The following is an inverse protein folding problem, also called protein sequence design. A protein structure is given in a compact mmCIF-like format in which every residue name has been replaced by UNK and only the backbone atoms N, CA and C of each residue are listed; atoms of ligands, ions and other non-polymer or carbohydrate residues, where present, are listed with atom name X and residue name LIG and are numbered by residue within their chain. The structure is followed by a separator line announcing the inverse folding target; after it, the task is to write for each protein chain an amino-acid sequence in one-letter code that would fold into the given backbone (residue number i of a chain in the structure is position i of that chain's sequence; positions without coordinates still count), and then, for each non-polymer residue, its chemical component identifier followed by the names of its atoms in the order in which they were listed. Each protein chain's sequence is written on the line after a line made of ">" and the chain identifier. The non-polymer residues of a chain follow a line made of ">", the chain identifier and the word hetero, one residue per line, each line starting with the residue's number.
data_IF_393154261134
#
_entry.id   IF_393154261134
#
_cell.length_a   1.000
_cell.length_b   1.000
_cell.length_c   1.000
_cell.angle_alpha   90.00
_cell.angle_beta   90.00
_cell.angle_gamma   90.00
#
_symmetry.space_group_name_H-M   'P 1'
#
loop_
_entity.id
_entity.type
_entity.pdbx_description
1 polymer ?
#
# COMPACT_ATOMS: atom_id res chain seq x y z
N UNK A 1 15.00 10.75 6.33
CA UNK A 1 15.25 9.71 7.65
C UNK A 1 15.29 8.11 6.91
N UNK A 2 16.14 7.52 7.51
CA UNK A 2 17.22 6.54 7.02
C UNK A 2 15.37 5.31 7.62
N UNK A 3 15.30 4.39 6.22
CA UNK A 3 13.96 2.94 6.78
C UNK A 3 14.89 1.65 6.43
N UNK A 4 14.34 0.80 6.62
CA UNK A 4 14.77 -0.32 6.13
C UNK A 4 13.59 -1.11 5.69
N UNK A 5 13.75 -1.96 4.66
CA UNK A 5 12.62 -2.87 4.66
C UNK A 5 12.45 -4.12 4.74
N UNK A 6 12.00 -5.08 5.30
CA UNK A 6 12.08 -6.71 5.07
C UNK A 6 10.96 -7.14 5.03
N UNK A 7 10.90 -8.68 4.71
CA UNK A 7 9.83 -9.35 4.76
C UNK A 7 8.91 -9.16 6.16
N UNK A 8 7.45 -9.30 6.20
CA UNK A 8 7.32 -9.68 7.54
C UNK A 8 6.81 -11.11 7.58
N UNK A 9 6.69 -11.01 9.33
CA UNK A 9 6.70 -12.89 9.97
C UNK A 9 4.80 -12.56 10.28
N UNK A 10 5.11 -13.87 11.16
CA UNK A 10 3.68 -14.05 11.83
C UNK A 10 3.46 -13.29 12.60
N UNK A 11 4.79 -12.52 13.43
CA UNK A 11 4.78 -11.34 14.59
C UNK A 11 4.27 -10.56 14.46
N UNK A 12 4.50 -9.92 12.80
CA UNK A 12 3.93 -8.79 12.28
C UNK A 12 2.14 -8.55 12.18
N UNK A 13 1.63 -9.49 12.14
CA UNK A 13 0.79 -10.22 11.80
C UNK A 13 -0.65 -8.54 12.52
N UNK A 14 -0.65 -8.46 13.63
CA UNK A 14 -1.17 -7.64 14.33
C UNK A 14 -1.05 -6.01 14.57
N UNK A 15 0.10 -5.70 13.91
CA UNK A 15 0.79 -4.68 13.89
C UNK A 15 0.29 -3.62 12.22
N UNK A 16 0.07 -5.04 11.23
CA UNK A 16 -0.07 -4.56 9.82
C UNK A 16 -1.67 -4.56 10.28
N UNK A 17 -2.42 -5.38 10.76
CA UNK A 17 -3.53 -5.37 10.56
C UNK A 17 -4.41 -3.88 11.13
N UNK A 18 -3.71 -3.88 12.30
CA UNK A 18 -4.23 -2.58 12.81
C UNK A 18 -3.47 -0.91 12.18
N UNK A 19 -2.69 -1.42 11.36
CA UNK A 19 -2.39 0.00 10.35
C UNK A 19 -3.19 0.15 9.28
N UNK A 20 -3.41 -1.10 9.02
CA UNK A 20 -4.08 -1.33 7.50
C UNK A 20 -5.78 -0.49 8.34
N UNK A 21 -6.19 -1.27 8.73
CA UNK A 21 -8.04 -1.07 9.81
C UNK A 21 -7.79 0.69 9.84
N UNK A 22 -6.52 1.13 10.73
CA UNK A 22 -7.15 2.61 10.82
C UNK A 22 -7.06 3.60 9.37
N UNK A 23 -6.04 2.73 8.66
CA UNK A 23 -5.80 3.77 7.68
C UNK A 23 -7.05 3.74 6.38
N UNK A 24 -8.00 2.28 6.42
CA UNK A 24 -8.61 2.53 5.21
C UNK A 24 -10.02 2.69 5.96
N UNK A 25 -10.41 2.17 7.05
CA UNK A 25 -12.03 2.49 8.14
C UNK A 25 -12.37 3.96 7.81
N UNK A 26 -11.86 5.07 7.52
CA UNK A 26 -12.93 6.30 6.83
C UNK A 26 -13.59 6.04 5.70
N UNK A 27 -13.01 5.36 4.66
CA UNK A 27 -13.41 5.03 3.01
C UNK A 27 -14.74 3.46 3.36
N UNK A 28 -14.02 2.85 3.64
CA UNK A 28 -14.78 1.74 4.37
C UNK A 28 -16.18 1.58 5.08
N UNK A 29 -15.94 2.41 6.05
CA UNK A 29 -17.42 2.81 6.61
C UNK A 29 -18.63 3.54 5.89
N UNK A 30 -17.69 4.67 4.97
CA UNK A 30 -18.89 5.54 4.58
C UNK A 30 -19.31 4.84 3.11
N UNK A 31 -18.58 3.42 2.87
CA UNK A 31 -19.06 2.99 1.61
C UNK A 31 -19.72 1.94 1.81
N UNK A 32 -19.39 0.72 2.90
CA UNK A 32 -20.15 -0.43 3.13
C UNK A 32 -20.26 -0.52 4.51
N UNK A 33 -20.11 0.54 5.58
CA UNK A 33 -19.98 0.20 7.18
C UNK A 33 -19.01 -0.38 7.22
N UNK A 34 -18.78 -0.43 8.55
CA UNK A 34 -17.44 -1.59 9.09
C UNK A 34 -18.25 -2.56 10.01
N UNK A 35 -17.32 -3.85 9.62
CA UNK A 35 -17.77 -4.92 10.34
C UNK A 35 -16.04 -5.60 10.54
N UNK A 36 -16.02 -5.35 11.99
CA UNK A 36 -14.37 -5.66 12.64
C UNK A 36 -14.46 -7.12 12.03
N UNK A 37 -15.92 -8.30 12.44
CA UNK A 37 -15.21 -9.51 12.38
C UNK A 37 -15.17 -9.91 10.82
N UNK A 38 -15.69 -9.38 10.08
CA UNK A 38 -15.14 -9.32 8.15
C UNK A 38 -13.91 -8.90 7.85
N UNK A 39 -13.50 -7.78 8.38
CA UNK A 39 -12.03 -7.04 8.12
C UNK A 39 -10.59 -8.06 8.74
N UNK A 40 -11.54 -8.83 10.26
CA UNK A 40 -9.96 -9.47 10.10
C UNK A 40 -10.07 -10.84 9.60
N UNK A 41 -11.18 -11.13 9.60
CA UNK A 41 -11.42 -12.71 8.62
C UNK A 41 -10.58 -12.25 6.77
N UNK A 42 -10.96 -11.45 6.51
CA UNK A 42 -10.83 -10.99 5.36
C UNK A 42 -9.25 -10.89 5.38
N UNK A 43 -8.33 -9.90 6.15
CA UNK A 43 -7.12 -9.54 6.19
C UNK A 43 -6.14 -10.92 6.56
N UNK A 44 -7.06 -12.02 7.55
CA UNK A 44 -6.21 -13.48 7.91
C UNK A 44 -6.07 -14.44 6.59
N UNK A 45 -7.49 -14.27 5.92
CA UNK A 45 -7.55 -14.74 4.03
C UNK A 45 -5.99 -14.16 3.53
N UNK A 46 -6.16 -12.87 3.31
CA UNK A 46 -4.90 -12.32 2.51
C UNK A 46 -3.10 -12.49 3.14
N UNK A 47 -3.36 -12.20 4.25
CA UNK A 47 -2.00 -12.56 5.02
C UNK A 47 -1.67 -13.85 5.05
N UNK A 48 -2.39 -14.80 4.67
CA UNK A 48 -2.05 -16.29 4.27
C UNK A 48 -1.21 -15.68 3.18
N UNK A 49 -0.63 -15.01 1.71
CA UNK A 49 0.28 -14.66 1.38
C UNK A 49 1.17 -13.68 2.11
N UNK A 50 2.07 -14.15 2.76
CA UNK A 50 2.69 -13.34 3.29
C UNK A 50 4.10 -12.70 3.21
N UNK A 51 4.58 -13.35 2.00
CA UNK A 51 5.53 -13.14 1.29
C UNK A 51 5.04 -11.93 0.24
N UNK A 52 3.93 -11.32 0.42
CA UNK A 52 3.79 -10.30 -0.41
C UNK A 52 3.40 -9.02 0.54
N UNK A 53 3.81 -9.37 1.82
CA UNK A 53 3.76 -8.05 2.89
C UNK A 53 5.49 -7.59 3.43
N UNK A 54 5.87 -6.85 3.26
CA UNK A 54 7.21 -6.21 3.59
C UNK A 54 7.03 -4.83 5.03
N UNK A 55 7.33 -5.45 5.82
CA UNK A 55 7.64 -4.29 6.84
C UNK A 55 8.41 -2.87 6.70
N UNK A 56 8.55 -2.06 6.83
CA UNK A 56 8.91 -0.99 6.78
C UNK A 56 9.48 -0.15 8.14
N UNK A 57 10.52 -0.09 8.36
CA UNK A 57 11.62 0.28 9.84
C UNK A 57 12.01 1.25 9.71
N UNK A 58 12.09 2.10 10.99
CA UNK A 58 12.57 2.98 10.93
C UNK A 58 13.35 3.20 12.00
N UNK A 59 14.62 3.09 13.02
CA UNK A 59 15.46 3.01 14.21
C UNK A 59 15.24 1.63 14.57
N UNK A 60 14.43 0.46 13.48
CA UNK A 60 14.36 -0.93 14.31
C UNK A 60 12.62 -0.93 14.83
N UNK A 61 12.52 -0.23 14.68
CA UNK A 61 10.89 -0.10 15.18
C UNK A 61 9.99 -0.48 13.73
N UNK A 62 8.68 -0.74 14.14
CA UNK A 62 7.75 -1.09 12.91
C UNK A 62 6.78 0.55 12.42
N UNK A 63 7.18 0.83 11.04
CA UNK A 63 6.52 2.29 10.50
C UNK A 63 6.07 1.81 9.92
N UNK A 64 5.18 1.05 9.18
CA UNK A 64 4.41 1.04 8.14
C UNK A 64 4.69 -0.41 7.49
N UNK A 65 3.98 -0.55 6.48
CA UNK A 65 3.97 -2.28 5.53
C UNK A 65 3.42 -1.64 4.10
N UNK A 66 4.33 -2.54 2.96
CA UNK A 66 3.84 -2.18 1.53
C UNK A 66 3.70 -3.97 1.44
N UNK A 67 2.19 -4.14 0.63
CA UNK A 67 1.74 -5.23 0.07
C UNK A 67 2.03 -5.15 -1.38
N UNK A 68 2.90 -6.14 -2.25
CA UNK A 68 2.73 -5.79 -3.53
C UNK A 68 2.71 -7.62 -4.30
N UNK A 69 2.71 -7.75 -5.10
CA UNK A 69 2.82 -8.99 -5.88
C UNK A 69 3.10 -8.62 -7.55
N UNK A 70 3.75 -9.40 -8.32
CA UNK A 70 4.02 -9.53 -9.65
C UNK A 70 3.00 -10.07 -10.15
N UNK A 71 2.68 -9.80 -11.02
CA UNK A 71 1.76 -10.27 -12.36
C UNK A 71 1.72 -10.21 -13.87
N UNK A 72 2.69 -10.59 -14.53
CA UNK A 72 2.68 -10.00 -16.21
C UNK A 72 1.83 -9.55 -16.52
N UNK A 73 2.10 -7.85 -17.20
CA UNK A 73 2.76 -7.11 -17.24
C UNK A 73 3.31 -6.39 -15.79
N UNK A 74 2.42 -6.65 -15.06
CA UNK A 74 2.46 -5.34 -13.80
C UNK A 74 2.87 -6.17 -12.43
N UNK A 75 3.50 -5.26 -11.91
CA UNK A 75 3.82 -5.06 -10.83
C UNK A 75 3.05 -4.23 -9.96
N UNK A 76 1.75 -5.27 -9.12
CA UNK A 76 0.61 -4.62 -8.27
C UNK A 76 1.56 -3.80 -6.58
N UNK A 77 1.23 -2.68 -6.54
CA UNK A 77 0.91 -2.43 -5.52
C UNK A 77 -0.23 -2.44 -4.41
N UNK A 78 0.02 -3.23 -3.68
CA UNK A 78 -1.79 -3.65 -3.09
C UNK A 78 -1.93 -2.18 -1.97
N UNK A 79 -1.04 -2.42 -1.43
CA UNK A 79 -1.42 -0.51 -0.57
C UNK A 79 -0.22 -0.40 0.14
N UNK A 80 0.22 0.89 0.42
CA UNK A 80 1.24 1.02 1.67
C UNK A 80 0.92 1.76 2.55
N UNK A 81 1.17 1.46 3.39
CA UNK A 81 0.53 2.29 4.58
C UNK A 81 1.82 3.04 5.75
N UNK A 82 1.62 3.93 6.28
CA UNK A 82 2.73 4.57 7.22
C UNK A 82 2.11 4.90 8.44
N UNK A 83 2.74 4.45 9.60
CA UNK A 83 2.19 5.10 11.02
C UNK A 83 2.18 6.73 10.93
N UNK A 84 0.82 7.53 11.12
CA UNK A 84 0.80 8.75 11.84
C UNK A 84 2.03 9.74 11.94
N UNK A 85 2.78 8.90 12.60
CA UNK A 85 4.36 9.87 13.09
C UNK A 85 5.27 9.99 12.00
N UNK A 86 4.84 9.00 11.48
CA UNK A 86 6.27 9.31 10.11
C UNK A 86 5.22 9.49 8.48
N UNK A 87 3.89 9.94 8.98
CA UNK A 87 3.67 10.37 7.61
C UNK A 87 4.05 12.04 6.98
N UNK A 88 3.90 12.47 5.63
CA UNK A 88 4.18 13.71 5.58
C UNK A 88 5.62 13.98 5.25
N UNK A 89 6.78 12.86 5.43
CA UNK A 89 8.60 12.97 5.24
C UNK A 89 8.58 12.79 4.27
N UNK A 90 7.98 12.16 3.39
CA UNK A 90 8.54 11.54 1.87
C UNK A 90 8.80 9.84 1.86
N UNK A 91 9.14 9.07 2.94
CA UNK A 91 8.81 8.16 3.10
C UNK A 91 8.13 7.18 1.82
N UNK A 92 6.99 7.58 1.80
CA UNK A 92 6.25 6.77 0.85
C UNK A 92 6.64 6.93 -0.54
N UNK A 93 6.50 8.05 -1.17
CA UNK A 93 7.48 9.22 -2.03
C UNK A 93 8.83 8.32 -2.41
N UNK A 94 9.43 7.73 -1.64
CA UNK A 94 10.67 7.62 -1.89
C UNK A 94 10.54 5.89 -2.00
N UNK A 95 10.06 5.42 -1.44
CA UNK A 95 9.50 4.00 -1.46
C UNK A 95 8.96 3.58 -3.22
N UNK A 96 8.36 4.23 -3.28
CA UNK A 96 7.15 4.11 -4.62
C UNK A 96 8.28 4.50 -5.71
N UNK A 97 9.15 5.76 -6.11
CA UNK A 97 10.17 5.95 -6.81
C UNK A 97 10.94 4.97 -6.86
N UNK A 98 11.86 4.27 -6.03
CA UNK A 98 12.11 3.21 -5.60
C UNK A 98 12.15 1.79 -6.46
N UNK A 99 10.47 1.47 -6.61
CA UNK A 99 10.15 0.72 -7.26
C UNK A 99 9.88 0.98 -8.64
N UNK A 100 9.32 2.26 -8.94
CA UNK A 100 9.44 2.63 -10.61
C UNK A 100 10.97 2.62 -10.96
N UNK A 101 11.74 2.82 -10.62
CA UNK A 101 13.24 2.63 -11.27
C UNK A 101 13.03 0.87 -11.37
N UNK A 102 12.61 -0.54 -10.53
CA UNK A 102 13.03 -1.45 -10.91
C UNK A 102 12.09 -1.79 -11.95
N UNK A 103 10.92 -1.39 -11.45
CA UNK A 103 9.85 -1.51 -12.64
C UNK A 103 10.79 -1.41 -14.16
N UNK A 104 10.90 -0.66 -14.46
CA UNK A 104 11.27 -0.07 -15.62
C UNK A 104 12.47 -0.88 -15.79
N UNK A 105 13.57 -0.61 -15.25
CA UNK A 105 14.84 -1.36 -15.62
C UNK A 105 14.43 -2.83 -15.89
N UNK A 106 13.28 -3.65 -15.04
CA UNK A 106 12.74 -5.12 -16.05
C UNK A 106 11.35 -4.75 -16.63
N UNK A 107 11.29 -3.76 -17.50
CA UNK A 107 10.58 -3.74 -18.46
C UNK A 107 9.07 -3.88 -18.04
N UNK A 108 8.70 -4.05 -16.43
CA UNK A 108 7.40 -3.93 -16.15
C UNK A 108 7.20 -2.47 -16.04
N UNK A 109 5.42 -2.56 -15.99
CA UNK A 109 4.44 -1.65 -15.66
C UNK A 109 4.32 -1.48 -13.92
N UNK A 110 4.13 -0.74 -13.49
CA UNK A 110 3.73 -0.52 -11.44
C UNK A 110 2.65 -0.13 -11.96
N UNK A 111 1.46 -0.50 -11.42
CA UNK A 111 0.02 -0.21 -10.75
C UNK A 111 -0.33 0.10 -9.39
N UNK A 112 -1.11 0.88 -9.09
CA UNK A 112 -1.46 0.97 -7.68
C UNK A 112 -3.33 1.62 -7.77
N UNK A 113 -3.67 1.11 -6.99
CA UNK A 113 -5.09 2.06 -6.49
C UNK A 113 -5.20 3.03 -5.36
N UNK A 114 -6.41 3.54 -5.25
CA UNK A 114 -6.90 4.15 -4.20
C UNK A 114 -8.05 4.39 -4.26
N UNK A 115 -8.81 4.53 -3.09
CA UNK A 115 -10.59 4.87 -2.84
C UNK A 115 -10.52 6.17 -3.46
N UNK A 116 -11.40 6.70 -4.30
CA UNK A 116 -11.75 7.92 -4.64
C UNK A 116 -12.20 9.13 -4.21
N UNK A 117 -12.58 8.83 -2.96
CA UNK A 117 -12.03 9.74 -1.84
C UNK A 117 -11.23 9.81 -0.85
N UNK A 118 -9.94 9.71 -1.70
CA UNK A 118 -8.49 9.38 -0.64
C UNK A 118 -8.05 9.94 -2.25
N UNK A 119 -8.54 11.54 -1.77
CA UNK A 119 -7.73 12.56 -2.88
C UNK A 119 -5.78 12.60 -2.77
N UNK A 120 -5.41 12.88 -1.08
CA UNK A 120 -4.13 12.72 -1.38
C UNK A 120 -3.31 11.67 -1.88
N UNK A 121 -3.80 10.77 -1.96
CA UNK A 121 -3.36 9.65 -2.62
C UNK A 121 -2.73 9.73 -3.47
N UNK A 122 -4.38 9.95 -4.19
CA UNK A 122 -4.22 10.41 -5.91
C UNK A 122 -3.51 11.21 -5.95
N UNK A 123 -3.17 12.70 -5.87
CA UNK A 123 -2.29 13.60 -5.84
C UNK A 123 -1.10 13.04 -5.77
N UNK A 124 -0.62 12.13 -5.23
CA UNK A 124 0.80 11.81 -4.66
C UNK A 124 0.95 10.67 -5.84
N UNK A 125 0.28 10.13 -6.33
CA UNK A 125 0.79 9.00 -7.33
C UNK A 125 0.59 9.88 -8.64
N UNK A 126 0.17 11.13 -8.73
CA UNK A 126 0.33 11.87 -9.82
C UNK A 126 1.33 12.76 -10.58
N UNK A 127 1.80 13.05 -8.84
CA UNK A 127 3.36 13.69 -8.49
C UNK A 127 4.22 13.13 -9.09
N UNK A 128 4.30 11.47 -8.30
CA UNK A 128 4.95 10.32 -9.33
C UNK A 128 5.12 10.32 -10.36
N UNK A 129 4.21 10.86 -11.45
CA UNK A 129 4.19 10.35 -12.65
C UNK A 129 2.96 8.81 -13.35
N UNK A 130 2.24 8.42 -11.97
CA UNK A 130 1.49 7.62 -12.13
C UNK A 130 0.18 8.18 -13.63
N UNK A 131 -0.42 7.67 -13.76
CA UNK A 131 -1.68 7.98 -14.95
C UNK A 131 -2.45 7.33 -14.50
N UNK A 132 -3.97 7.73 -14.24
CA UNK A 132 -4.96 6.70 -14.17
C UNK A 132 -5.64 6.21 -15.64
N UNK A 133 -5.95 5.08 -15.32
CA UNK A 133 -6.08 4.60 -16.70
C UNK A 133 -7.72 3.28 -16.39
N UNK A 134 -8.24 3.59 -15.64
CA UNK A 134 -9.09 2.98 -14.87
C UNK A 134 -9.64 3.62 -13.49
N UNK A 135 -11.28 2.78 -13.56
CA UNK A 135 -11.68 3.29 -12.29
C UNK A 135 -12.72 2.29 -11.83
N UNK A 136 -13.27 1.76 -10.83
CA UNK A 136 -14.23 1.30 -10.26
C UNK A 136 -15.34 1.82 -9.94
N UNK A 137 -16.42 1.01 -9.15
CA UNK A 137 -17.09 1.65 -8.52
C UNK A 137 -16.65 2.68 -7.23
N UNK A 138 -15.89 2.01 -6.63
CA UNK A 138 -15.29 2.77 -5.01
C UNK A 138 -13.80 3.10 -5.28
N UNK A 139 -12.76 2.91 -6.57
CA UNK A 139 -11.66 3.22 -6.71
C UNK A 139 -11.38 3.78 -7.85
N UNK A 140 -9.69 4.47 -7.72
CA UNK A 140 -9.02 4.94 -9.55
C UNK A 140 -8.00 3.94 -8.95
N UNK A 141 -7.12 3.44 -10.58
CA UNK A 141 -6.24 2.21 -11.03
C UNK A 141 -5.61 3.28 -11.37
N UNK A 142 -4.17 3.97 -11.38
CA UNK A 142 -3.09 4.01 -11.84
C UNK A 142 -1.87 3.39 -12.43
N UNK A 143 -1.52 3.88 -13.37
CA UNK A 143 -0.13 2.81 -14.16
C UNK A 143 0.97 3.81 -13.91
N UNK A 144 2.17 2.98 -14.20
CA UNK A 144 3.51 4.06 -14.55
C UNK A 144 4.17 3.35 -15.63
N UNK A 145 4.42 3.31 -16.82
CA UNK A 145 5.62 2.70 -17.02
C UNK A 145 6.37 3.55 -17.99
#
# INVERSE_FOLDING_TARGET
>A
MDYKIRFATPDDHDLIYGLKAESIRPYVEKIWGWDEDYQKKDFDGDFSHMEQYNVIEIDGSFAGFVQYYFEYPYFEVVEIHLLPEYRGKGIGSDILRYLQKVCIAQDRKIRIGCFKENHRAKHLYQRLGFMQTEETDTHYILEYS
#
